data_IF_818943622121
#
_entry.id   IF_818943622121
#
_cell.length_a   1.000
_cell.length_b   1.000
_cell.length_c   1.000
_cell.angle_alpha   90.00
_cell.angle_beta   90.00
_cell.angle_gamma   90.00
#
_symmetry.space_group_name_H-M   'P 1'
#
loop_
_entity.id
_entity.type
_entity.pdbx_description
1 polymer ?
#
# COMPACT_ATOMS: atom_id res chain seq x y z
N UNK A 1 -30.80 10.38 73.06
CA UNK A 1 -29.48 10.28 72.32
C UNK A 1 -29.34 10.01 70.43
N UNK A 2 -30.09 11.02 70.45
CA UNK A 2 -29.59 11.66 68.98
C UNK A 2 -28.45 11.48 68.60
N UNK A 3 -27.99 11.66 67.25
CA UNK A 3 -28.60 13.08 66.22
C UNK A 3 -28.08 12.35 64.63
N UNK A 4 -29.02 12.22 63.34
CA UNK A 4 -28.90 12.60 62.17
C UNK A 4 -27.66 11.88 61.15
N UNK A 5 -27.84 12.12 59.94
CA UNK A 5 -27.68 11.99 58.30
C UNK A 5 -26.74 12.75 57.52
N UNK A 6 -26.20 12.35 56.77
CA UNK A 6 -25.40 12.30 55.36
C UNK A 6 -24.35 13.72 55.62
N UNK A 7 -23.47 13.35 54.22
CA UNK A 7 -23.83 13.51 52.81
C UNK A 7 -22.92 12.71 51.78
N UNK A 8 -23.40 12.29 50.89
CA UNK A 8 -22.77 12.26 49.25
C UNK A 8 -21.13 12.25 48.75
N UNK A 9 -21.15 11.37 47.88
CA UNK A 9 -20.43 11.84 46.73
C UNK A 9 -20.86 11.00 45.59
N UNK A 10 -21.48 11.83 44.67
CA UNK A 10 -22.19 11.68 43.72
C UNK A 10 -20.84 10.42 42.58
N UNK A 11 -21.25 9.68 42.11
CA UNK A 11 -21.07 8.66 40.90
C UNK A 11 -21.99 8.87 39.71
N UNK A 12 -21.79 9.97 38.83
CA UNK A 12 -22.46 10.37 37.66
C UNK A 12 -21.87 9.28 36.86
N UNK A 13 -22.59 7.85 36.47
CA UNK A 13 -22.36 7.20 35.06
C UNK A 13 -23.03 8.49 34.10
N UNK A 14 -22.26 8.70 33.15
CA UNK A 14 -22.69 10.02 32.05
C UNK A 14 -22.40 8.53 30.23
N UNK A 15 -23.61 7.86 30.33
CA UNK A 15 -23.76 7.14 29.22
C UNK A 15 -23.67 7.86 28.00
N UNK A 16 -22.50 7.57 27.17
CA UNK A 16 -22.42 8.21 26.15
C UNK A 16 -22.98 7.49 24.92
N UNK A 17 -24.33 7.69 24.74
CA UNK A 17 -25.23 7.03 23.69
C UNK A 17 -24.23 6.71 22.18
N UNK A 18 -24.18 5.87 22.00
CA UNK A 18 -23.93 5.63 20.44
C UNK A 18 -24.79 5.38 19.94
N UNK A 19 -25.13 6.59 18.93
CA UNK A 19 -26.45 6.17 17.87
C UNK A 19 -25.87 5.48 16.80
N UNK A 20 -26.53 4.30 16.48
CA UNK A 20 -26.53 3.45 15.32
C UNK A 20 -26.71 3.83 14.71
N UNK A 21 -26.83 4.00 12.92
CA UNK A 21 -28.17 4.19 11.79
C UNK A 21 -28.13 2.57 11.74
N UNK A 22 -29.62 2.63 12.26
CA UNK A 22 -30.23 1.30 12.13
C UNK A 22 -30.22 1.48 9.96
N UNK A 23 -29.86 1.12 8.94
CA UNK A 23 -30.01 0.37 7.91
C UNK A 23 -31.37 -0.09 7.86
N UNK A 24 -32.36 -0.09 7.53
CA UNK A 24 -34.00 -0.77 7.47
C UNK A 24 -33.70 -1.21 6.11
N UNK A 25 -33.19 -2.88 5.55
CA UNK A 25 -33.55 -3.19 4.44
C UNK A 25 -34.60 -3.78 4.46
N UNK A 26 -35.62 -2.88 3.21
CA UNK A 26 -36.88 -3.31 3.06
C UNK A 26 -36.70 -4.27 1.39
N UNK A 27 -36.64 -5.13 1.56
CA UNK A 27 -36.95 -6.16 0.71
C UNK A 27 -37.79 -5.71 -0.74
N UNK A 28 -37.77 -5.47 -1.63
CA UNK A 28 -38.57 -5.61 -2.97
C UNK A 28 -38.36 -6.81 -3.89
N UNK A 29 -39.01 -7.52 -4.54
CA UNK A 29 -38.79 -9.05 -5.19
C UNK A 29 -38.30 -8.88 -6.39
N UNK A 30 -37.80 -10.08 -6.48
CA UNK A 30 -37.29 -10.18 -8.45
C UNK A 30 -38.19 -10.23 -9.10
N UNK A 31 -37.84 -9.85 -10.46
CA UNK A 31 -38.50 -10.44 -11.91
C UNK A 31 -38.89 -9.26 -12.48
N UNK A 32 -38.16 -8.88 -13.55
CA UNK A 32 -38.56 -8.52 -15.17
C UNK A 32 -37.62 -8.55 -16.05
N UNK A 33 -37.70 -8.93 -17.00
CA UNK A 33 -36.64 -9.79 -18.07
C UNK A 33 -35.73 -8.13 -18.71
N UNK A 34 -34.54 -8.64 -19.62
CA UNK A 34 -34.08 -7.71 -20.53
C UNK A 34 -34.95 -7.90 -21.32
N UNK A 35 -35.06 -7.08 -22.01
CA UNK A 35 -34.27 -5.89 -23.85
C UNK A 35 -34.66 -4.87 -23.90
N UNK A 36 -33.77 -4.14 -25.07
CA UNK A 36 -34.10 -3.11 -25.34
C UNK A 36 -33.58 -1.61 -24.90
N UNK A 37 -32.34 -1.02 -25.20
CA UNK A 37 -31.59 0.38 -24.81
C UNK A 37 -30.27 0.20 -25.61
N UNK A 38 -29.76 -0.10 -26.47
CA UNK A 38 -28.25 -0.25 -27.37
C UNK A 38 -28.81 0.87 -28.20
N UNK A 39 -29.58 1.59 -28.69
CA UNK A 39 -29.62 2.35 -29.89
C UNK A 39 -29.77 3.90 -29.71
N UNK A 40 -29.32 4.65 -28.71
CA UNK A 40 -29.26 5.92 -28.34
C UNK A 40 -28.40 6.75 -27.59
N UNK A 41 -26.89 6.25 -27.98
CA UNK A 41 -25.67 6.74 -27.69
C UNK A 41 -24.90 6.83 -28.97
N UNK A 42 -25.09 6.83 -29.96
CA UNK A 42 -24.56 7.27 -31.15
C UNK A 42 -25.09 8.58 -32.12
N UNK A 43 -24.73 9.80 -31.41
CA UNK A 43 -25.24 11.25 -32.18
C UNK A 43 -24.91 12.24 -31.57
N UNK A 44 -23.60 12.79 -31.42
CA UNK A 44 -23.23 13.89 -31.38
C UNK A 44 -21.70 13.90 -31.44
N UNK A 45 -21.16 13.96 -32.02
CA UNK A 45 -19.49 14.73 -33.08
C UNK A 45 -19.77 15.26 -34.15
N UNK A 46 -19.87 16.58 -34.04
CA UNK A 46 -19.85 17.45 -35.03
C UNK A 46 -19.99 18.75 -34.77
N UNK A 47 -19.03 19.51 -34.50
CA UNK A 47 -18.95 21.35 -34.77
C UNK A 47 -17.87 21.82 -34.67
N UNK A 48 -16.87 22.41 -35.17
CA UNK A 48 -16.17 22.85 -35.10
C UNK A 48 -16.98 24.49 -35.28
N UNK A 49 -16.02 25.58 -34.10
CA UNK A 49 -16.11 27.28 -34.38
C UNK A 49 -15.56 27.67 -33.25
N UNK A 50 -14.65 28.82 -33.41
CA UNK A 50 -13.87 29.36 -32.18
C UNK A 50 -14.36 30.64 -32.35
N UNK A 51 -14.66 31.33 -31.40
CA UNK A 51 -13.58 32.76 -30.92
C UNK A 51 -13.35 33.23 -29.37
N UNK A 52 -12.21 34.26 -29.56
CA UNK A 52 -12.02 34.36 -27.64
C UNK A 52 -12.64 35.48 -26.86
N UNK A 53 -11.82 35.31 -26.08
CA UNK A 53 -11.63 36.52 -24.83
C UNK A 53 -13.13 37.56 -24.65
N UNK A 54 -13.63 37.44 -23.16
CA UNK A 54 -12.71 39.13 -22.47
C UNK A 54 -13.74 38.77 -20.86
N UNK A 55 -12.40 39.20 -20.15
CA UNK A 55 -12.78 39.59 -18.50
C UNK A 55 -13.03 40.81 -18.39
N UNK A 56 -14.55 41.06 -17.54
CA UNK A 56 -14.78 42.36 -16.70
C UNK A 56 -15.75 42.34 -16.09
N UNK A 57 -15.26 42.75 -14.16
CA UNK A 57 -16.53 43.21 -13.48
C UNK A 57 -17.83 43.42 -13.38
N UNK A 58 -18.68 43.19 -12.62
CA UNK A 58 -19.44 43.68 -11.67
C UNK A 58 -20.09 43.40 -10.75
N UNK A 59 -19.86 44.28 -9.96
CA UNK A 59 -20.82 43.95 -8.40
C UNK A 59 -22.25 44.20 -8.64
N UNK A 60 -22.95 43.63 -7.94
CA UNK A 60 -24.48 44.00 -7.58
C UNK A 60 -25.19 43.39 -6.53
N UNK A 61 -25.15 43.65 -5.36
CA UNK A 61 -26.12 43.84 -4.40
C UNK A 61 -27.57 42.41 -3.92
N UNK A 62 -27.99 41.84 -3.19
CA UNK A 62 -28.41 41.32 -2.17
C UNK A 62 -30.07 41.35 -2.35
N UNK A 63 -30.91 40.64 -1.93
CA UNK A 63 -32.05 40.52 -1.98
C UNK A 63 -32.76 39.14 -2.12
N UNK A 64 -33.76 38.58 -1.17
CA UNK A 64 -34.21 37.25 -1.23
C UNK A 64 -35.59 37.08 -1.59
N UNK A 65 -35.76 35.75 -2.24
CA UNK A 65 -36.96 34.71 -2.16
C UNK A 65 -37.09 33.64 -2.76
N UNK A 66 -37.56 32.42 -2.31
CA UNK A 66 -38.55 31.68 -2.68
C UNK A 66 -38.49 31.21 -3.78
N UNK A 67 -38.20 29.94 -4.05
CA UNK A 67 -38.30 28.50 -5.18
C UNK A 67 -38.93 27.61 -4.66
N UNK A 68 -40.14 27.38 -5.42
CA UNK A 68 -41.34 26.02 -5.14
C UNK A 68 -41.13 25.21 -6.84
N UNK A 69 -40.73 24.25 -6.96
CA UNK A 69 -40.75 23.17 -7.59
C UNK A 69 -39.86 22.69 -8.68
N UNK A 70 -39.85 21.01 -8.17
CA UNK A 70 -39.70 19.73 -8.74
C UNK A 70 -38.71 19.32 -9.89
N UNK A 71 -38.61 17.92 -9.58
CA UNK A 71 -37.72 17.10 -10.72
C UNK A 71 -36.43 17.19 -10.42
N UNK A 72 -35.28 16.13 -10.07
CA UNK A 72 -35.36 14.70 -10.05
C UNK A 72 -34.77 14.31 -11.46
N UNK A 73 -33.40 13.65 -10.34
CA UNK A 73 -32.23 12.92 -10.95
C UNK A 73 -31.45 12.57 -9.94
N UNK A 74 -31.21 11.75 -9.00
CA UNK A 74 -30.07 11.24 -7.79
C UNK A 74 -28.80 10.38 -8.77
N UNK A 75 -27.97 11.55 -9.16
CA UNK A 75 -26.68 11.38 -9.05
C UNK A 75 -25.57 12.41 -8.66
N UNK A 76 -25.27 12.16 -7.90
CA UNK A 76 -24.29 13.07 -6.91
C UNK A 76 -23.26 12.51 -6.91
N UNK A 77 -22.17 12.91 -7.36
CA UNK A 77 -21.00 12.61 -7.36
C UNK A 77 -20.45 13.55 -5.74
N UNK A 78 -19.87 12.58 -4.96
CA UNK A 78 -19.16 12.96 -3.76
C UNK A 78 -17.98 13.67 -4.24
N UNK A 79 -17.80 14.89 -3.65
CA UNK A 79 -16.49 15.71 -3.70
C UNK A 79 -17.06 16.52 -4.93
N UNK A 80 -17.79 17.96 -4.64
CA UNK A 80 -17.46 18.98 -4.73
C UNK A 80 -17.50 19.73 -3.76
N UNK A 81 -16.60 20.74 -3.69
CA UNK A 81 -15.81 21.74 -2.82
C UNK A 81 -16.24 22.04 -1.42
N UNK A 82 -14.97 21.97 -0.87
CA UNK A 82 -14.39 22.75 -0.04
C UNK A 82 -12.47 22.70 0.60
N UNK A 83 -12.36 23.60 -0.40
CA UNK A 83 -11.08 24.39 0.70
C UNK A 83 -11.38 24.53 2.25
N UNK A 84 -10.75 23.19 2.65
CA UNK A 84 -10.89 23.31 4.10
C UNK A 84 -10.07 22.36 5.19
N UNK A 85 -9.12 22.43 5.68
CA UNK A 85 -8.52 21.73 6.17
C UNK A 85 -9.40 21.59 7.51
N UNK A 86 -9.93 19.59 7.72
CA UNK A 86 -10.88 19.28 7.78
C UNK A 86 -10.15 17.67 8.43
N UNK A 87 -10.18 17.48 9.03
CA UNK A 87 -9.36 16.42 10.12
C UNK A 87 -10.00 14.99 10.01
N UNK A 88 -9.64 14.22 9.41
CA UNK A 88 -9.83 12.38 8.89
C UNK A 88 -11.53 12.07 9.64
N UNK A 89 -11.45 12.82 10.94
CA UNK A 89 -12.79 12.28 11.07
C UNK A 89 -13.97 12.83 10.45
N UNK A 90 -13.97 13.39 9.31
CA UNK A 90 -14.98 13.69 8.75
C UNK A 90 -15.57 12.23 7.94
N UNK A 91 -14.69 11.33 7.62
CA UNK A 91 -14.52 10.39 7.12
C UNK A 91 -14.94 8.68 8.19
N UNK A 92 -14.98 8.88 9.55
CA UNK A 92 -15.09 7.78 10.13
C UNK A 92 -14.37 6.77 10.57
N UNK A 93 -13.35 6.85 9.91
CA UNK A 93 -12.42 5.68 9.35
C UNK A 93 -11.29 6.10 10.55
N UNK A 94 -11.69 5.45 12.26
CA UNK A 94 -10.47 5.37 12.80
C UNK A 94 -8.75 4.57 12.47
N UNK A 95 -8.18 5.29 12.37
CA UNK A 95 -6.80 4.63 12.01
C UNK A 95 -6.14 2.87 12.75
N UNK A 96 -7.17 2.74 14.05
CA UNK A 96 -6.41 2.04 14.72
C UNK A 96 -7.61 0.08 14.40
N UNK A 97 -7.33 0.21 13.21
CA UNK A 97 -8.33 -1.38 12.70
C UNK A 97 -7.62 -1.48 11.15
N UNK A 98 -6.28 -2.10 11.07
CA UNK A 98 -5.69 -2.70 10.16
C UNK A 98 -5.70 -4.01 10.84
N UNK A 99 -6.49 -5.22 11.10
CA UNK A 99 -6.40 -6.38 11.49
C UNK A 99 -5.12 -6.83 12.32
N UNK A 100 -5.13 -8.01 13.10
CA UNK A 100 -4.39 -8.61 13.99
C UNK A 100 -2.99 -8.67 13.84
N UNK A 101 -2.59 -8.94 12.63
CA UNK A 101 -1.61 -9.10 11.35
C UNK A 101 -0.50 -8.22 11.41
N UNK A 102 -0.83 -7.33 12.28
CA UNK A 102 0.71 -6.06 12.59
C UNK A 102 1.72 -6.39 12.62
N UNK A 103 2.86 -5.98 11.80
CA UNK A 103 3.97 -6.43 11.60
C UNK A 103 4.54 -5.74 13.38
N UNK A 104 5.48 -5.99 13.96
CA UNK A 104 5.94 -4.87 15.24
C UNK A 104 7.57 -5.18 14.86
N UNK A 105 7.54 -3.45 14.89
CA UNK A 105 8.77 -3.36 14.72
C UNK A 105 9.80 -3.79 15.97
N UNK A 106 11.01 -4.15 15.18
CA UNK A 106 11.87 -4.71 15.73
C UNK A 106 12.36 -3.56 17.06
N UNK A 107 13.03 -4.45 17.99
CA UNK A 107 12.84 -3.93 19.37
C UNK A 107 14.23 -3.47 19.34
N UNK A 108 14.50 -2.07 19.87
CA UNK A 108 15.85 -1.02 19.41
C UNK A 108 17.04 -1.88 20.80
N UNK A 109 18.09 -1.88 19.59
CA UNK A 109 19.24 -2.28 20.28
C UNK A 109 20.47 -0.97 20.14
N UNK A 110 20.09 -0.07 21.26
CA UNK A 110 21.19 0.97 21.14
C UNK A 110 22.92 0.85 21.27
N UNK A 111 22.94 -0.12 21.46
CA UNK A 111 24.69 -1.09 21.81
C UNK A 111 25.68 -1.27 19.91
N UNK A 112 24.66 -1.07 19.35
CA UNK A 112 24.90 -0.85 17.63
C UNK A 112 25.70 0.19 17.52
N UNK A 113 26.42 0.02 17.44
CA UNK A 113 27.59 1.62 16.96
C UNK A 113 26.56 2.19 15.43
N UNK A 114 26.72 2.72 14.95
CA UNK A 114 26.42 3.69 13.14
C UNK A 114 26.57 3.20 12.10
N UNK A 115 28.13 2.69 12.34
CA UNK A 115 28.75 2.04 11.00
C UNK A 115 28.73 0.29 11.14
N UNK A 116 27.87 -0.26 11.97
CA UNK A 116 27.90 -1.57 12.33
C UNK A 116 26.67 -2.26 11.39
N UNK A 117 27.38 -2.86 10.18
CA UNK A 117 26.26 -3.65 9.68
C UNK A 117 26.67 -4.90 9.23
N UNK A 118 26.22 -5.93 9.72
CA UNK A 118 26.74 -7.53 9.37
C UNK A 118 25.38 -8.01 9.73
N UNK A 119 25.66 -9.62 8.85
CA UNK A 119 24.66 -10.94 9.52
C UNK A 119 25.09 -11.20 10.85
N UNK A 120 24.23 -11.08 11.48
CA UNK A 120 24.25 -12.25 13.10
C UNK A 120 24.20 -13.59 12.69
N UNK A 121 22.91 -13.96 11.83
CA UNK A 121 22.57 -15.06 11.59
C UNK A 121 22.13 -15.60 10.58
N UNK A 122 22.06 -16.94 10.01
CA UNK A 122 21.55 -17.71 9.42
C UNK A 122 19.96 -18.07 10.46
N UNK A 123 18.94 -18.10 10.62
CA UNK A 123 17.93 -18.17 11.04
C UNK A 123 17.60 -19.91 10.21
N UNK A 124 17.40 -20.44 11.51
CA UNK A 124 16.71 -22.40 10.80
C UNK A 124 15.46 -21.87 10.31
N UNK A 125 15.21 -22.67 9.38
CA UNK A 125 14.06 -22.40 8.37
C UNK A 125 12.90 -22.82 9.22
N UNK A 126 13.08 -24.10 10.19
CA UNK A 126 11.81 -24.38 11.19
C UNK A 126 11.38 -22.79 11.66
N UNK A 127 12.30 -22.58 12.61
CA UNK A 127 12.12 -21.71 13.62
C UNK A 127 12.01 -20.07 12.89
N UNK A 128 12.35 -20.04 11.76
CA UNK A 128 11.66 -18.62 11.27
C UNK A 128 10.18 -18.82 10.69
N UNK A 129 9.97 -20.56 10.54
CA UNK A 129 8.38 -20.03 10.16
C UNK A 129 8.26 -20.92 11.01
N UNK A 130 8.29 -20.96 12.32
CA UNK A 130 7.76 -21.87 13.55
C UNK A 130 5.80 -20.53 13.62
N UNK A 131 5.19 -21.85 14.10
CA UNK A 131 4.04 -21.23 14.82
C UNK A 131 2.80 -22.06 14.39
N UNK A 132 1.85 -21.71 14.56
CA UNK A 132 0.25 -22.07 14.00
C UNK A 132 -0.41 -20.69 13.68
N UNK A 133 -0.58 -20.87 12.43
CA UNK A 133 -0.98 -19.27 11.78
C UNK A 133 -2.53 -18.87 12.24
N UNK A 134 -3.65 -20.63 12.23
CA UNK A 134 -4.67 -20.54 12.46
C UNK A 134 -5.34 -20.47 11.45
N UNK A 135 -5.17 -20.03 10.19
CA UNK A 135 -5.80 -19.67 8.84
C UNK A 135 -4.95 -21.34 8.02
N UNK A 136 -5.91 -22.05 7.76
CA UNK A 136 -5.62 -23.32 6.61
C UNK A 136 -4.78 -22.78 5.39
N UNK A 137 -4.99 -21.54 5.10
CA UNK A 137 -4.39 -20.93 3.36
C UNK A 137 -3.02 -20.73 3.87
N UNK A 138 -2.77 -19.77 5.11
CA UNK A 138 -1.91 -19.41 5.57
C UNK A 138 -0.42 -20.59 6.06
N UNK A 139 -1.49 -21.36 6.91
CA UNK A 139 -0.65 -22.88 7.64
C UNK A 139 -0.02 -23.21 5.76
N UNK A 140 -0.57 -24.14 5.26
CA UNK A 140 -0.36 -24.66 4.13
C UNK A 140 0.75 -24.02 3.38
N UNK A 141 0.73 -22.68 2.91
CA UNK A 141 1.81 -21.99 2.24
C UNK A 141 3.34 -21.87 2.97
N UNK A 142 2.80 -21.60 4.58
CA UNK A 142 4.12 -21.68 5.27
C UNK A 142 4.66 -22.86 5.23
N UNK A 143 4.16 -24.25 5.29
CA UNK A 143 4.63 -25.26 5.42
C UNK A 143 5.37 -25.53 4.14
N UNK A 144 4.52 -25.55 3.01
CA UNK A 144 5.13 -25.45 1.29
C UNK A 144 6.54 -24.68 1.54
N UNK A 145 6.65 -23.43 2.11
CA UNK A 145 8.00 -22.63 1.89
C UNK A 145 9.15 -23.40 3.29
N UNK A 146 8.82 -23.80 4.01
CA UNK A 146 9.10 -24.55 4.88
C UNK A 146 9.93 -26.10 4.59
N UNK A 147 9.28 -26.50 3.82
CA UNK A 147 9.89 -27.60 2.91
C UNK A 147 11.01 -27.54 1.75
N UNK A 148 11.16 -26.27 1.12
CA UNK A 148 11.98 -25.83 0.00
C UNK A 148 12.99 -24.85 0.93
N UNK A 149 14.23 -25.88 0.50
CA UNK A 149 15.44 -25.40 0.85
C UNK A 149 16.40 -23.92 0.45
N UNK A 150 15.70 -23.74 -0.70
CA UNK A 150 16.19 -22.07 -1.11
C UNK A 150 15.22 -21.36 -0.50
N UNK A 151 14.49 -21.52 0.49
CA UNK A 151 13.97 -20.54 1.83
C UNK A 151 15.24 -20.68 2.85
N UNK A 152 15.94 -18.88 2.52
CA UNK A 152 16.50 -18.72 3.96
C UNK A 152 15.89 -17.58 4.55
N UNK A 153 16.31 -17.81 5.70
CA UNK A 153 16.29 -15.85 6.43
C UNK A 153 17.11 -15.80 7.54
N UNK A 154 17.50 -14.29 6.99
CA UNK A 154 19.05 -14.03 7.82
C UNK A 154 18.74 -12.46 8.63
N UNK A 155 19.21 -12.70 9.79
CA UNK A 155 19.08 -11.89 11.12
C UNK A 155 20.25 -10.60 10.78
N UNK A 156 19.81 -9.13 10.11
CA UNK A 156 21.34 -8.55 9.78
C UNK A 156 21.13 -7.41 10.82
N UNK A 157 22.19 -6.87 11.71
CA UNK A 157 22.52 -5.94 12.44
C UNK A 157 23.32 -4.24 11.68
N UNK A 158 21.81 -4.02 12.03
CA UNK A 158 21.80 -2.64 11.36
C UNK A 158 21.96 -1.12 11.96
N UNK A 159 22.88 -1.09 12.29
CA UNK A 159 23.38 -0.01 13.33
C UNK A 159 22.58 1.51 12.84
N UNK A 160 22.94 1.84 11.70
CA UNK A 160 21.81 3.24 11.68
C UNK A 160 20.39 3.37 11.84
N UNK A 161 19.63 2.24 12.17
CA UNK A 161 18.19 1.81 12.91
C UNK A 161 18.18 1.34 14.06
N UNK A 162 19.06 1.42 14.39
CA UNK A 162 19.48 0.60 16.05
C UNK A 162 18.89 -0.65 15.83
N UNK A 163 19.04 -1.06 15.20
CA UNK A 163 18.21 -2.28 15.48
C UNK A 163 18.62 -3.74 14.67
N UNK A 164 18.15 -4.98 14.87
CA UNK A 164 18.57 -6.02 13.86
C UNK A 164 17.12 -6.81 12.67
N UNK A 165 17.42 -6.34 11.51
CA UNK A 165 16.80 -6.78 10.25
C UNK A 165 16.41 -8.08 9.94
N UNK A 166 15.27 -8.75 9.61
CA UNK A 166 15.06 -10.25 9.31
C UNK A 166 15.26 -9.85 8.00
N UNK A 167 15.53 -10.53 6.62
CA UNK A 167 15.58 -10.44 5.39
C UNK A 167 14.98 -12.35 5.00
N UNK A 168 14.07 -12.25 4.27
CA UNK A 168 13.76 -13.90 4.08
C UNK A 168 14.90 -13.87 2.25
N UNK A 169 15.28 -14.88 1.91
CA UNK A 169 16.04 -14.59 0.68
C UNK A 169 15.31 -16.35 0.06
N UNK A 170 14.57 -16.35 -1.24
CA UNK A 170 14.83 -17.61 -1.93
C UNK A 170 15.52 -17.47 -2.71
N UNK A 171 16.54 -18.16 -3.01
CA UNK A 171 17.25 -18.13 -4.13
C UNK A 171 16.85 -18.94 -5.32
N UNK A 172 17.16 -18.36 -6.13
CA UNK A 172 17.23 -18.97 -7.72
C UNK A 172 16.99 -20.45 -7.82
N UNK A 173 15.94 -20.75 -8.86
CA UNK A 173 16.23 -22.12 -9.18
C UNK A 173 17.63 -22.20 -10.45
N UNK A 174 18.04 -23.49 -10.01
CA UNK A 174 18.99 -24.62 -10.74
C UNK A 174 20.37 -23.58 -10.58
N UNK A 175 20.78 -22.99 -9.39
CA UNK A 175 21.92 -22.67 -8.78
C UNK A 175 22.73 -21.37 -10.42
N UNK A 176 23.68 -20.63 -9.30
CA UNK A 176 24.31 -19.79 -10.22
C UNK A 176 24.12 -18.37 -10.21
N UNK A 177 24.56 -17.34 -11.02
CA UNK A 177 24.22 -15.88 -10.71
C UNK A 177 22.54 -15.90 -11.61
N UNK A 178 21.96 -14.91 -10.62
CA UNK A 178 20.69 -14.97 -10.95
C UNK A 178 20.06 -13.01 -10.58
N UNK A 179 19.35 -12.70 -11.32
CA UNK A 179 18.79 -11.24 -11.08
C UNK A 179 18.01 -11.06 -9.64
N UNK A 180 18.28 -10.55 -9.18
CA UNK A 180 17.83 -10.04 -7.83
C UNK A 180 16.24 -9.34 -7.88
N UNK A 181 15.05 -9.72 -7.16
CA UNK A 181 14.15 -9.19 -6.86
C UNK A 181 14.22 -8.23 -5.68
N UNK A 182 13.42 -7.35 -5.42
CA UNK A 182 13.44 -7.09 -4.21
C UNK A 182 11.65 -6.87 -3.95
N UNK A 183 11.02 -7.77 -2.97
CA UNK A 183 9.52 -7.20 -2.83
C UNK A 183 9.02 -6.77 -1.55
N UNK A 184 8.57 -5.30 -1.52
CA UNK A 184 8.33 -4.77 -0.52
C UNK A 184 7.10 -4.97 0.01
N UNK A 185 6.95 -5.21 1.50
CA UNK A 185 5.34 -5.55 1.78
C UNK A 185 4.34 -4.44 2.25
N UNK A 186 3.15 -4.66 1.99
CA UNK A 186 2.34 -3.56 2.33
C UNK A 186 2.50 -2.78 3.70
N UNK A 187 1.18 -2.01 4.75
CA UNK A 187 1.69 -1.53 5.84
C UNK A 187 2.10 -2.83 7.06
N UNK A 188 1.37 -3.76 6.89
CA UNK A 188 1.69 -4.82 8.11
C UNK A 188 3.25 -4.96 8.44
N UNK A 189 4.17 -5.23 7.08
CA UNK A 189 5.32 -5.75 6.56
C UNK A 189 5.64 -6.56 7.94
N UNK A 190 5.27 -7.42 7.84
CA UNK A 190 5.40 -8.84 8.99
C UNK A 190 6.62 -9.55 9.08
N UNK A 191 6.82 -10.68 9.97
CA UNK A 191 7.73 -11.46 9.90
C UNK A 191 6.79 -12.58 10.48
N UNK A 192 6.76 -14.05 9.48
CA UNK A 192 7.30 -13.67 8.12
C UNK A 192 6.21 -13.07 7.27
N UNK A 193 6.85 -12.96 6.12
CA UNK A 193 6.27 -11.88 5.30
C UNK A 193 4.98 -12.19 4.91
N UNK A 194 3.85 -11.24 4.69
CA UNK A 194 2.65 -11.35 3.57
C UNK A 194 2.85 -12.18 2.45
N UNK A 195 3.95 -12.10 1.87
CA UNK A 195 4.56 -12.84 0.66
C UNK A 195 4.45 -13.99 0.95
N UNK A 196 5.49 -14.55 2.28
CA UNK A 196 5.28 -16.18 2.60
C UNK A 196 4.42 -16.78 3.31
N UNK A 197 3.26 -15.74 3.62
CA UNK A 197 1.99 -16.33 4.59
C UNK A 197 0.78 -16.40 3.59
N UNK A 198 1.04 -15.58 2.41
CA UNK A 198 -0.17 -15.34 1.10
C UNK A 198 0.65 -16.90 0.19
N UNK A 199 1.62 -17.22 -0.14
CA UNK A 199 2.17 -18.41 -1.05
C UNK A 199 2.69 -17.69 -1.90
N UNK A 200 3.21 -16.39 -2.07
CA UNK A 200 3.49 -15.93 -3.45
C UNK A 200 4.64 -16.11 -3.86
N UNK A 201 5.41 -16.91 -2.77
CA UNK A 201 7.30 -17.53 -3.83
C UNK A 201 6.52 -18.97 -4.13
N UNK A 202 5.23 -19.05 -4.82
CA UNK A 202 4.96 -20.36 -5.55
C UNK A 202 4.77 -19.33 -7.31
N UNK A 203 4.47 -18.52 -6.87
CA UNK A 203 5.08 -17.38 -8.55
C UNK A 203 6.43 -17.73 -8.74
N UNK A 204 7.54 -18.17 -7.67
CA UNK A 204 9.10 -18.01 -8.59
C UNK A 204 9.91 -19.48 -8.06
N UNK A 205 8.78 -20.39 -7.74
CA UNK A 205 9.51 -21.75 -7.16
C UNK A 205 10.27 -22.13 -8.41
N UNK A 206 10.00 -22.39 -9.95
CA UNK A 206 10.42 -22.47 -11.14
C UNK A 206 11.35 -21.25 -11.65
N UNK A 207 11.17 -20.52 -10.89
CA UNK A 207 11.88 -19.09 -11.78
C UNK A 207 13.57 -18.70 -11.27
N UNK A 208 14.37 -18.54 -12.32
CA UNK A 208 15.61 -18.15 -11.75
C UNK A 208 15.97 -17.03 -11.49
N UNK A 209 15.28 -16.69 -10.61
CA UNK A 209 15.70 -15.18 -9.74
C UNK A 209 15.48 -14.91 -8.25
N UNK A 210 16.55 -14.64 -7.93
CA UNK A 210 16.74 -14.59 -6.32
C UNK A 210 15.56 -13.49 -5.60
N UNK A 211 14.48 -13.99 -4.89
CA UNK A 211 13.54 -12.79 -4.14
C UNK A 211 14.33 -12.87 -2.68
N UNK A 212 14.42 -11.23 -2.30
CA UNK A 212 14.80 -10.72 -1.44
C UNK A 212 13.44 -9.90 -0.79
N UNK A 213 12.98 -10.17 0.20
CA UNK A 213 11.85 -9.54 1.38
C UNK A 213 12.71 -8.93 2.29
N UNK A 214 13.06 -8.09 2.63
CA UNK A 214 13.42 -7.36 3.73
C UNK A 214 11.94 -7.18 4.65
N UNK A 215 12.05 -7.21 6.02
CA UNK A 215 10.43 -7.29 6.91
C UNK A 215 10.40 -6.27 7.56
N UNK A 216 9.64 -6.36 8.50
CA UNK A 216 9.13 -5.82 9.83
C UNK A 216 9.57 -4.26 9.85
N UNK A 217 9.30 -3.62 8.76
CA UNK A 217 8.71 -2.07 8.28
C UNK A 217 7.41 -1.71 8.31
N UNK A 218 6.79 -1.96 9.29
CA UNK A 218 5.56 -1.68 9.68
C UNK A 218 5.22 0.10 9.12
N UNK A 219 4.03 0.24 8.62
CA UNK A 219 3.93 1.43 8.43
C UNK A 219 5.27 2.50 7.99
N UNK A 220 6.15 1.72 7.99
CA UNK A 220 7.79 2.98 7.62
C UNK A 220 7.22 3.94 6.42
N UNK A 221 6.70 2.99 5.64
CA UNK A 221 6.57 3.86 3.66
C UNK A 221 7.66 3.14 3.60
N UNK A 222 8.58 2.53 3.97
CA UNK A 222 10.06 2.03 3.34
C UNK A 222 10.88 3.35 3.39
N UNK A 223 10.90 4.08 3.99
CA UNK A 223 11.48 5.65 3.39
C UNK A 223 12.15 5.61 4.73
N UNK A 224 13.27 6.25 4.04
CA UNK A 224 14.53 7.26 5.41
C UNK A 224 13.38 8.49 5.93
N UNK A 225 13.49 8.42 7.27
CA UNK A 225 12.48 9.24 7.91
C UNK A 225 13.91 10.71 8.48
N UNK A 226 13.35 11.73 8.14
CA UNK A 226 13.96 13.08 8.96
C UNK A 226 14.37 13.06 10.48
N UNK A 227 13.11 12.42 11.21
CA UNK A 227 12.82 12.63 12.91
C UNK A 227 13.01 11.09 12.97
N UNK A 228 13.30 11.10 14.52
CA UNK A 228 12.80 9.30 14.85
C UNK A 228 11.68 9.29 15.30
N UNK A 229 10.77 8.43 15.68
CA UNK A 229 9.27 8.69 15.64
C UNK A 229 8.86 7.84 17.22
N UNK A 230 8.02 8.52 17.78
CA UNK A 230 7.67 7.23 19.23
C UNK A 230 7.03 6.39 19.12
N UNK A 231 6.63 5.86 17.92
CA UNK A 231 6.00 4.64 17.29
C UNK A 231 7.14 3.73 16.74
N UNK A 232 7.57 4.39 15.78
CA UNK A 232 8.32 3.80 14.77
C UNK A 232 9.60 3.53 14.99
N UNK A 233 10.39 4.30 15.60
CA UNK A 233 11.71 4.51 15.45
C UNK A 233 11.81 5.40 14.96
N UNK A 234 13.88 5.14 14.61
CA UNK A 234 14.58 5.45 13.60
C UNK A 234 14.14 4.22 12.28
N UNK A 235 13.57 5.39 11.16
CA UNK A 235 13.69 4.78 9.87
C UNK A 235 14.61 5.34 8.71
N UNK A 236 15.37 4.06 8.41
CA UNK A 236 16.36 4.32 6.92
C UNK A 236 16.29 3.08 6.05
N UNK A 237 15.02 2.68 6.16
CA UNK A 237 14.63 1.86 4.82
C UNK A 237 15.40 2.15 3.59
N UNK A 238 14.90 3.41 2.68
CA UNK A 238 15.35 3.09 1.86
C UNK A 238 16.87 3.12 1.24
N UNK A 239 17.52 3.84 2.34
CA UNK A 239 19.09 3.42 2.52
C UNK A 239 19.66 2.09 2.53
N UNK A 240 18.90 1.04 3.92
CA UNK A 240 19.05 -0.09 3.50
C UNK A 240 18.67 -1.18 2.43
N UNK A 241 17.69 -0.68 1.96
CA UNK A 241 17.03 -1.76 0.73
C UNK A 241 18.39 -1.10 -0.21
N UNK A 242 18.51 -0.29 -0.33
CA UNK A 242 19.14 0.39 -1.59
C UNK A 242 20.48 0.70 -1.53
N UNK A 243 20.88 1.05 -0.29
CA UNK A 243 22.52 0.88 -0.70
C UNK A 243 23.18 -0.28 0.34
N UNK A 244 22.43 -0.63 1.28
CA UNK A 244 23.76 -1.56 2.32
C UNK A 244 23.31 -2.79 2.31
N UNK A 245 21.90 -3.21 2.47
CA UNK A 245 21.50 -4.53 1.76
C UNK A 245 21.89 -5.74 0.64
N UNK A 246 22.10 -4.67 -0.55
CA UNK A 246 23.12 -5.35 -1.39
C UNK A 246 24.52 -5.67 -1.31
N UNK A 247 25.12 -4.69 -0.51
CA UNK A 247 26.48 -5.07 -0.23
C UNK A 247 26.70 -6.67 0.88
N UNK A 248 25.67 -6.27 1.97
CA UNK A 248 25.22 -7.15 2.93
C UNK A 248 24.83 -9.06 1.87
N UNK A 249 24.22 -8.89 0.92
CA UNK A 249 23.69 -10.12 -0.14
C UNK A 249 24.62 -10.66 -0.54
N UNK A 250 25.45 -10.03 -1.31
CA UNK A 250 26.97 -9.99 -1.97
C UNK A 250 28.26 -10.12 -1.14
N UNK A 251 27.99 -10.38 0.39
CA UNK A 251 29.20 -10.58 1.16
C UNK A 251 29.15 -12.31 1.11
N UNK A 252 30.49 -12.64 1.68
CA UNK A 252 31.04 -13.91 2.35
C UNK A 252 30.40 -14.61 2.83
N UNK A 253 29.12 -13.92 3.73
CA UNK A 253 28.48 -15.18 4.94
C UNK A 253 27.19 -15.67 3.57
N UNK A 254 26.34 -15.16 3.17
CA UNK A 254 25.29 -15.23 2.43
C UNK A 254 25.72 -15.44 0.97
N UNK A 255 27.06 -14.94 0.13
CA UNK A 255 26.99 -14.94 -1.42
C UNK A 255 25.91 -15.38 -1.88
N UNK A 256 25.46 -14.39 -2.11
CA UNK A 256 23.87 -14.32 -3.32
C UNK A 256 24.55 -14.01 -4.56
N UNK A 257 24.91 -15.07 -5.39
CA UNK A 257 25.25 -14.73 -6.64
C UNK A 257 23.84 -13.95 -7.46
N UNK A 258 24.66 -12.82 -8.13
CA UNK A 258 23.94 -11.74 -8.53
C UNK A 258 24.40 -11.41 -10.12
N UNK A 259 23.55 -11.63 -11.04
CA UNK A 259 23.99 -11.28 -12.75
C UNK A 259 24.05 -10.22 -12.71
N UNK A 260 23.95 -8.78 -12.13
CA UNK A 260 24.03 -7.97 -12.44
C UNK A 260 22.34 -7.32 -12.44
N UNK A 261 21.46 -7.87 -12.81
CA UNK A 261 20.14 -7.54 -13.27
C UNK A 261 19.25 -7.29 -11.69
N UNK A 262 18.71 -6.49 -11.82
CA UNK A 262 18.03 -5.96 -10.40
C UNK A 262 16.79 -5.22 -10.53
N UNK A 263 15.20 -6.00 -10.20
CA UNK A 263 13.65 -5.65 -9.90
C UNK A 263 13.43 -5.06 -8.52
N UNK A 264 13.07 -3.99 -8.75
CA UNK A 264 12.00 -4.18 -7.43
C UNK A 264 10.62 -4.06 -7.97
N UNK A 265 9.72 -4.82 -6.62
CA UNK A 265 8.75 -4.46 -6.51
C UNK A 265 7.90 -4.47 -5.00
N UNK A 266 6.43 -4.28 -4.91
CA UNK A 266 5.86 -4.12 -3.99
C UNK A 266 3.86 -4.28 -4.20
N UNK A 267 3.65 -4.28 -2.83
CA UNK A 267 2.33 -4.47 -2.77
C UNK A 267 1.48 -2.71 -1.89
N UNK A 268 0.49 -2.55 -2.05
CA UNK A 268 0.23 -1.21 -1.00
C UNK A 268 0.87 -0.70 -0.85
N UNK A 269 1.57 -0.15 0.26
CA UNK A 269 2.65 0.75 0.99
C UNK A 269 3.76 0.49 0.12
N UNK A 270 4.22 -0.97 -0.17
CA UNK A 270 5.31 -1.25 -0.52
C UNK A 270 5.40 -0.81 -2.13
N UNK A 271 4.38 -0.87 -3.25
CA UNK A 271 4.22 -0.61 -4.33
C UNK A 271 4.51 0.95 -4.44
N UNK A 272 3.80 2.04 -3.52
CA UNK A 272 4.29 2.98 -3.75
C UNK A 272 5.53 3.62 -3.57
N UNK A 273 6.20 2.54 -2.09
CA UNK A 273 7.86 2.64 -2.33
C UNK A 273 8.91 2.15 -3.31
N UNK A 274 8.19 1.46 -3.76
CA UNK A 274 8.82 0.71 -4.71
C UNK A 274 8.95 1.30 -6.47
N UNK A 275 8.12 1.83 -6.84
CA UNK A 275 8.21 2.95 -7.43
C UNK A 275 8.74 4.17 -6.94
N UNK A 276 8.69 4.80 -6.56
CA UNK A 276 9.49 6.43 -5.43
C UNK A 276 10.90 6.15 -5.47
N UNK A 277 11.02 4.71 -4.96
CA UNK A 277 12.84 4.56 -5.17
C UNK A 277 13.01 4.32 -6.51
N UNK A 278 12.73 3.26 -7.29
CA UNK A 278 13.13 3.23 -9.19
C UNK A 278 12.73 5.11 -9.69
N UNK A 279 11.96 5.66 -9.49
CA UNK A 279 11.97 7.01 -9.73
C UNK A 279 13.09 7.88 -9.13
N UNK A 280 13.48 7.70 -8.30
CA UNK A 280 14.53 8.39 -7.48
C UNK A 280 15.90 7.80 -7.58
N UNK A 281 16.09 6.54 -7.89
CA UNK A 281 17.34 6.08 -8.28
C UNK A 281 17.34 6.12 -9.83
N UNK A 282 17.43 6.34 -10.58
CA UNK A 282 17.32 5.88 -12.10
C UNK A 282 18.35 5.40 -12.61
N UNK A 283 18.22 4.37 -13.23
CA UNK A 283 19.69 2.72 -13.86
C UNK A 283 19.74 2.12 -12.65
N UNK A 284 19.01 2.17 -11.42
CA UNK A 284 19.92 1.08 -10.23
C UNK A 284 18.18 -0.17 -10.55
N UNK A 285 17.66 -0.09 -10.82
CA UNK A 285 16.49 -1.07 -11.03
C UNK A 285 16.40 -1.18 -12.86
N UNK A 286 16.54 -2.57 -13.21
CA UNK A 286 16.25 -2.55 -14.79
C UNK A 286 14.57 -2.68 -14.63
N UNK A 287 13.57 -3.41 -13.85
CA UNK A 287 12.45 -3.49 -13.56
C UNK A 287 11.45 -3.01 -12.75
N UNK A 288 10.75 -2.67 -12.37
CA UNK A 288 9.64 -1.93 -11.19
C UNK A 288 8.09 -2.74 -10.84
N UNK A 289 7.65 -2.90 -10.44
CA UNK A 289 6.53 -3.80 -10.33
C UNK A 289 5.92 -3.27 -8.89
N UNK A 290 4.46 -2.98 -9.36
CA UNK A 290 3.88 -2.12 -8.29
C UNK A 290 2.40 -2.74 -8.10
N UNK A 291 1.74 -3.78 -6.87
CA UNK A 291 0.29 -3.87 -7.32
C UNK A 291 -0.33 -3.50 -5.87
N UNK A 292 -1.71 -2.32 -6.41
CA UNK A 292 -2.23 -1.45 -5.65
C UNK A 292 -2.07 -0.80 -4.82
N UNK A 293 -1.11 0.13 -5.57
CA UNK A 293 -0.59 1.11 -4.96
C UNK A 293 -0.94 2.73 -5.23
N UNK A 294 -0.36 3.74 -4.28
CA UNK A 294 -0.90 5.15 -5.03
C UNK A 294 0.31 5.93 -5.24
N UNK A 295 0.92 6.35 -6.13
CA UNK A 295 2.25 6.82 -6.68
C UNK A 295 2.32 8.23 -6.87
N UNK A 296 1.23 8.66 -6.19
CA UNK A 296 1.44 9.83 -5.72
C UNK A 296 1.08 10.42 -4.43
N UNK A 297 2.06 11.71 -3.94
CA UNK A 297 2.55 12.10 -2.25
C UNK A 297 1.45 13.05 -1.62
N UNK A 298 0.92 13.92 -2.90
CA UNK A 298 -0.01 14.85 -2.76
C UNK A 298 -1.33 14.50 -2.77
N UNK A 299 -2.18 15.38 -2.52
CA UNK A 299 -3.61 15.19 -2.33
C UNK A 299 -4.08 13.73 -1.64
N UNK A 300 -4.90 12.74 -2.23
CA UNK A 300 -4.84 11.88 -2.09
C UNK A 300 -4.40 11.09 -1.62
N UNK A 301 -2.72 10.84 -2.13
CA UNK A 301 -1.48 10.38 -2.01
C UNK A 301 -1.36 10.19 -0.29
N UNK A 302 -1.26 12.30 -0.38
CA UNK A 302 -0.64 12.56 1.23
C UNK A 302 -1.97 11.76 2.05
N UNK A 303 -3.45 11.96 1.83
CA UNK A 303 -4.02 11.26 2.77
C UNK A 303 -4.46 9.63 3.07
N UNK A 304 -3.40 9.14 2.21
CA UNK A 304 -3.42 7.31 1.79
C UNK A 304 -2.02 7.20 2.82
N UNK A 305 -0.85 7.93 2.87
CA UNK A 305 0.22 8.16 3.53
C UNK A 305 -0.25 8.13 4.70
N UNK A 306 -0.31 9.17 4.93
CA UNK A 306 -0.84 9.56 6.73
C UNK A 306 -1.91 8.54 7.18
N UNK A 307 -2.94 7.77 6.56
CA UNK A 307 -3.71 7.02 6.96
C UNK A 307 -2.60 5.40 7.33
N UNK A 308 -1.81 5.63 6.35
CA UNK A 308 -0.97 4.45 6.49
C UNK A 308 0.19 4.41 7.63
N UNK A 309 0.58 5.61 8.04
CA UNK A 309 1.55 5.51 9.33
C UNK A 309 0.54 5.80 10.07
N UNK A 310 -0.12 6.72 10.42
CA UNK A 310 -1.18 6.39 11.56
C UNK A 310 -1.48 5.29 11.90
N UNK A 311 -2.38 4.38 11.20
CA UNK A 311 -2.74 2.89 10.87
C UNK A 311 -1.65 2.27 12.48
N UNK A 312 -0.12 2.59 12.43
CA UNK A 312 0.92 2.18 12.84
C UNK A 312 1.04 3.02 14.30
N UNK A 313 0.55 4.25 14.50
CA UNK A 313 0.32 5.59 15.29
C UNK A 313 1.62 6.43 15.39
N UNK A 314 2.51 6.17 13.93
CA UNK A 314 3.48 6.49 13.73
C UNK A 314 3.12 8.29 13.47
N UNK A 315 3.67 9.20 13.30
CA UNK A 315 3.57 10.53 12.86
C UNK A 315 4.15 10.69 11.67
N UNK A 316 3.45 11.37 10.39
CA UNK A 316 3.95 11.41 8.88
C UNK A 316 4.55 12.38 8.60
N UNK A 317 4.54 13.57 9.81
CA UNK A 317 5.72 14.46 9.53
C UNK A 317 7.13 14.31 10.52
N UNK A 318 7.52 13.29 11.11
CA UNK A 318 8.47 12.79 11.09
C UNK A 318 9.15 11.94 9.82
N UNK A 319 8.94 11.50 9.05
CA UNK A 319 8.93 11.45 7.72
C UNK A 319 9.69 11.87 6.86
N UNK A 320 8.78 13.48 6.19
CA UNK A 320 9.77 13.65 5.15
C UNK A 320 9.20 15.27 5.83
N UNK A 321 8.98 15.31 7.00
CA UNK A 321 8.75 17.08 7.73
C UNK A 321 7.35 16.86 7.41
N UNK A 322 6.92 18.74 7.16
CA UNK A 322 5.82 18.92 7.34
C UNK A 322 5.23 19.06 5.57
N UNK A 323 4.25 19.12 5.59
CA UNK A 323 3.77 19.02 4.29
C UNK A 323 3.05 20.05 4.18
N UNK A 324 3.06 20.83 2.67
CA UNK A 324 4.17 20.61 1.96
C UNK A 324 5.50 21.30 1.27
N UNK A 325 6.31 20.20 0.72
CA UNK A 325 7.28 20.61 0.42
C UNK A 325 8.31 19.65 -0.42
N UNK A 326 9.58 20.17 -0.67
CA UNK A 326 10.52 19.28 -1.92
C UNK A 326 10.57 18.12 -1.70
N UNK A 327 10.62 17.72 -0.30
CA UNK A 327 10.90 15.83 -0.29
C UNK A 327 9.90 15.35 -0.19
N UNK A 328 8.81 15.77 -0.16
CA UNK A 328 7.20 14.93 -0.99
C UNK A 328 6.85 15.18 -1.89
N UNK A 329 7.75 16.07 -3.03
CA UNK A 329 7.55 15.88 -4.13
C UNK A 329 8.91 14.93 -4.94
N UNK A 330 9.46 14.89 -4.36
CA UNK A 330 10.92 14.26 -4.75
C UNK A 330 10.25 12.91 -4.62
N UNK A 331 9.29 11.98 -3.45
CA UNK A 331 9.15 11.03 -3.33
C UNK A 331 7.64 10.47 -3.96
N UNK A 332 7.20 11.61 -4.73
CA UNK A 332 6.17 11.61 -6.27
C UNK A 332 6.72 10.60 -7.49
N UNK A 333 6.45 9.37 -7.87
CA UNK A 333 5.98 9.08 -8.78
C UNK A 333 5.42 9.53 -10.08
N UNK A 334 4.57 9.73 -9.65
CA UNK A 334 3.60 10.65 -10.63
C UNK A 334 3.83 12.11 -11.46
N UNK A 335 4.68 12.65 -10.04
CA UNK A 335 5.45 14.05 -10.43
C UNK A 335 6.63 13.35 -10.99
N UNK A 336 7.54 12.60 -10.43
CA UNK A 336 8.70 12.63 -11.45
C UNK A 336 8.67 10.97 -12.20
N UNK A 337 7.75 11.37 -13.13
CA UNK A 337 7.23 9.67 -14.13
C UNK A 337 8.63 10.07 -15.21
N UNK A 338 8.70 11.08 -15.47
CA UNK A 338 10.09 10.76 -16.54
C UNK A 338 11.36 9.91 -15.97
N UNK A 339 11.75 10.21 -14.89
CA UNK A 339 12.87 9.44 -14.49
C UNK A 339 12.54 7.52 -14.23
N UNK A 340 11.65 7.67 -14.61
CA UNK A 340 11.11 6.05 -14.62
C UNK A 340 12.31 5.42 -16.50
N UNK A 341 12.45 6.45 -17.28
CA UNK A 341 12.60 6.30 -18.74
C UNK A 341 14.01 5.35 -18.62
N UNK A 342 13.60 4.29 -19.22
CA UNK A 342 14.69 3.01 -19.39
C UNK A 342 14.45 1.85 -18.10
N UNK A 343 13.45 1.90 -17.12
CA UNK A 343 13.23 1.28 -16.38
C UNK A 343 11.73 0.41 -16.94
N UNK A 344 11.61 -0.81 -16.98
CA UNK A 344 10.44 -1.51 -17.26
C UNK A 344 9.46 -1.83 -16.01
N UNK A 345 8.48 -0.95 -16.55
CA UNK A 345 7.26 -0.53 -15.55
C UNK A 345 6.45 -1.35 -15.34
N UNK A 346 5.96 -2.17 -14.61
CA UNK A 346 5.03 -2.83 -14.73
C UNK A 346 3.82 -2.46 -13.23
N UNK A 347 2.64 -2.16 -13.39
CA UNK A 347 1.63 -1.99 -12.10
C UNK A 347 0.15 -2.41 -12.64
N UNK A 348 -0.60 -2.73 -11.17
CA UNK A 348 -2.24 -3.10 -11.37
C UNK A 348 -2.65 -2.38 -10.06
N UNK A 349 -3.75 -2.23 -10.49
CA UNK A 349 -5.07 -2.05 -9.31
C UNK A 349 -6.25 -2.70 -9.75
N UNK A 350 -7.07 -3.10 -8.79
CA UNK A 350 -8.76 -3.58 -9.07
C UNK A 350 -9.15 -2.40 -9.28
N UNK A 351 -10.63 -2.51 -9.37
CA UNK A 351 -11.78 -1.30 -9.56
C UNK A 351 -12.30 -1.50 -8.11
N UNK A 352 -12.29 -2.19 -6.90
CA UNK A 352 -12.70 -1.96 -5.73
C UNK A 352 -13.76 -2.57 -6.20
N UNK A 353 -14.44 -3.51 -6.55
CA UNK A 353 -15.55 -4.02 -6.83
C UNK A 353 -15.25 -5.64 -6.10
N UNK A 354 -16.32 -5.74 -5.72
CA UNK A 354 -16.28 -6.96 -4.24
C UNK A 354 -16.54 -8.22 -4.91
N UNK A 355 -15.61 -9.38 -5.19
CA UNK A 355 -16.10 -10.79 -5.80
C UNK A 355 -17.23 -11.19 -4.73
N UNK A 356 -18.11 -11.90 -5.69
CA UNK A 356 -18.53 -13.46 -4.87
C UNK A 356 -18.10 -13.81 -3.43
N UNK A 357 -18.97 -13.74 -2.20
CA UNK A 357 -18.55 -14.27 -0.90
C UNK A 357 -17.33 -13.45 -0.62
N UNK A 358 -16.73 -12.41 -0.88
CA UNK A 358 -15.55 -11.71 -0.46
C UNK A 358 -15.50 -11.49 0.91
N UNK A 359 -16.94 -10.54 1.62
CA UNK A 359 -17.00 -10.72 2.95
C UNK A 359 -16.51 -11.87 4.09
N UNK A 360 -16.47 -13.02 2.88
CA UNK A 360 -15.59 -14.08 4.10
C UNK A 360 -14.21 -13.85 3.72
N UNK A 361 -13.62 -13.53 3.08
CA UNK A 361 -12.13 -12.84 2.82
C UNK A 361 -11.49 -12.32 3.95
N UNK A 362 -12.85 -11.38 4.79
CA UNK A 362 -12.52 -10.66 5.64
C UNK A 362 -13.34 -10.78 6.77
N UNK A 363 -13.28 -12.55 7.34
CA UNK A 363 -13.93 -13.03 8.29
C UNK A 363 -15.08 -12.45 9.01
N UNK A 364 -16.09 -12.26 7.62
CA UNK A 364 -17.23 -11.73 8.13
C UNK A 364 -17.46 -10.19 8.67
N UNK A 365 -15.56 -9.85 8.93
CA UNK A 365 -16.07 -8.17 9.62
C UNK A 365 -16.44 -7.12 8.43
N UNK A 366 -17.68 -6.35 8.97
CA UNK A 366 -17.80 -5.57 8.28
C UNK A 366 -17.10 -4.14 7.62
N UNK A 367 -16.35 -4.24 9.23
CA UNK A 367 -15.13 -2.74 8.69
C UNK A 367 -14.26 -2.77 8.44
N UNK A 368 -13.47 -4.28 8.46
CA UNK A 368 -12.46 -4.30 7.48
C UNK A 368 -12.68 -4.32 5.82
N UNK A 369 -13.94 -5.26 5.55
CA UNK A 369 -14.08 -5.12 4.50
C UNK A 369 -14.57 -3.56 4.04
N UNK A 370 -15.02 -2.63 4.19
CA UNK A 370 -15.40 -1.29 4.02
C UNK A 370 -14.29 -0.35 3.98
N UNK A 371 -13.36 -1.20 4.85
CA UNK A 371 -11.73 -0.51 4.66
C UNK A 371 -10.97 -1.03 3.14
N UNK A 372 -11.46 -2.22 2.97
CA UNK A 372 -10.55 -2.46 1.57
C UNK A 372 -11.21 -2.12 0.38
N UNK A 373 -12.32 -2.26 0.60
CA UNK A 373 -13.38 -1.59 -0.74
C UNK A 373 -13.05 0.17 -1.05
N UNK A 374 -12.98 0.81 0.21
CA UNK A 374 -12.59 2.09 0.42
C UNK A 374 -10.89 2.51 -0.47
N UNK A 375 -9.96 1.96 0.13
CA UNK A 375 -8.62 1.44 0.30
C UNK A 375 -8.00 1.60 -1.44
N UNK A 376 -9.11 0.76 -2.19
CA UNK A 376 -8.87 0.01 -3.11
C UNK A 376 -9.42 0.75 -4.31
N UNK A 377 -10.86 1.73 -4.02
CA UNK A 377 -10.99 2.66 -5.26
C UNK A 377 -10.34 3.95 -4.97
N UNK A 378 -9.39 4.41 -3.80
CA UNK A 378 -8.52 5.31 -3.54
C UNK A 378 -7.35 4.63 -4.53
N UNK A 379 -6.90 3.71 -4.31
CA UNK A 379 -5.70 3.27 -4.93
C UNK A 379 -5.72 3.51 -6.50
N UNK A 380 -6.85 3.20 -6.87
CA UNK A 380 -7.41 2.72 -8.38
C UNK A 380 -7.31 4.25 -8.85
N UNK A 381 -7.70 5.50 -7.94
CA UNK A 381 -8.03 6.87 -8.84
C UNK A 381 -6.09 7.12 -8.86
N UNK A 382 -5.39 6.85 -7.68
CA UNK A 382 -4.37 7.21 -8.17
C UNK A 382 -3.21 6.42 -9.00
N UNK A 383 -3.58 5.00 -9.27
CA UNK A 383 -3.01 4.35 -10.28
C UNK A 383 -3.04 4.60 -11.53
N UNK A 384 -4.60 4.82 -11.87
CA UNK A 384 -5.02 5.50 -13.10
C UNK A 384 -4.19 7.18 -13.21
N UNK A 385 -3.98 8.00 -12.67
CA UNK A 385 -3.51 9.40 -12.45
C UNK A 385 -2.10 9.40 -12.80
N UNK A 386 -1.53 8.12 -12.55
CA UNK A 386 0.26 7.65 -12.59
C UNK A 386 0.36 7.30 -13.98
N UNK A 387 -0.53 6.27 -14.30
CA UNK A 387 -0.70 5.50 -15.78
C UNK A 387 -0.50 6.98 -16.80
N UNK A 388 -1.72 8.06 -16.70
CA UNK A 388 -1.72 9.17 -17.90
C UNK A 388 -0.51 9.90 -17.30
N UNK A 389 0.46 9.67 -16.45
CA UNK A 389 1.43 10.25 -16.36
C UNK A 389 2.79 10.07 -16.96
N UNK A 390 2.66 8.58 -17.25
CA UNK A 390 3.53 8.05 -17.77
C UNK A 390 3.12 8.16 -19.56
N UNK A 391 1.96 7.68 -19.67
CA UNK A 391 1.18 8.18 -21.52
C UNK A 391 2.08 9.18 -22.06
N UNK A 392 2.00 10.51 -21.05
CA UNK A 392 2.30 12.45 -21.25
C UNK A 392 3.77 11.81 -21.94
N UNK A 393 4.66 11.14 -20.73
CA UNK A 393 5.44 11.24 -20.69
C UNK A 393 6.64 9.91 -21.77
N UNK A 394 5.78 9.32 -22.29
CA UNK A 394 6.12 8.10 -23.20
C UNK A 394 7.12 7.20 -22.47
N UNK A 395 6.73 6.84 -21.65
CA UNK A 395 7.23 5.79 -20.97
C UNK A 395 6.63 4.26 -20.81
N UNK A 396 7.69 3.42 -21.77
CA UNK A 396 6.99 1.79 -21.75
C UNK A 396 6.59 1.39 -19.94
N UNK A 397 5.12 1.45 -20.33
CA UNK A 397 5.04 0.54 -19.19
C UNK A 397 3.69 -0.36 -19.11
N UNK A 398 3.25 -1.16 -18.97
CA UNK A 398 2.05 -2.50 -18.46
C UNK A 398 1.42 -1.52 -17.25
N UNK A 399 0.21 -1.66 -17.63
CA UNK A 399 -0.98 -1.45 -16.35
C UNK A 399 -1.99 -2.41 -16.86
N UNK A 400 -2.82 -3.12 -15.38
CA UNK A 400 -3.22 -3.92 -15.65
C UNK A 400 -4.44 -3.45 -14.35
N UNK A 401 -5.89 -2.92 -15.30
CA UNK A 401 -6.44 -2.99 -14.30
C UNK A 401 -7.72 -4.30 -14.17
N UNK A 402 -7.97 -4.41 -12.71
CA UNK A 402 -8.29 -6.09 -12.46
C UNK A 402 -9.83 -5.38 -12.26
N UNK A 403 -10.75 -5.99 -12.72
CA UNK A 403 -12.23 -5.80 -13.00
C UNK A 403 -12.87 -6.15 -11.54
N UNK A 404 -12.37 -7.24 -10.71
CA UNK A 404 -13.43 -7.50 -9.60
C UNK A 404 -11.91 -7.48 -8.54
N UNK A 405 -11.95 -6.63 -7.68
CA UNK A 405 -11.06 -7.12 -6.13
C UNK A 405 -10.96 -6.08 -5.25
N UNK A 406 -10.47 -6.02 -4.33
CA UNK A 406 -10.25 -5.35 -2.74
C UNK A 406 -9.30 -4.95 -2.29
N UNK A 407 -8.62 -4.55 -1.88
CA UNK A 407 -7.33 -4.02 -1.17
C UNK A 407 -7.10 -5.04 -0.07
N UNK A 408 -6.67 -6.11 -0.26
CA UNK A 408 -6.26 -7.02 0.38
C UNK A 408 -5.19 -8.08 -0.36
N UNK A 409 -4.87 -9.08 0.45
CA UNK A 409 -3.99 -10.08 0.08
C UNK A 409 -4.22 -10.93 -1.30
N UNK A 410 -5.74 -11.34 -1.00
CA UNK A 410 -5.95 -11.91 -2.46
C UNK A 410 -5.58 -11.53 -4.01
N UNK A 411 -6.53 -9.98 -3.55
CA UNK A 411 -5.64 -9.36 -5.07
C UNK A 411 -4.66 -9.36 -5.24
N UNK A 412 -3.87 -8.82 -4.20
CA UNK A 412 -1.88 -9.06 -4.13
C UNK A 412 -1.31 -10.22 -4.58
N UNK A 413 -1.27 -11.01 -4.09
CA UNK A 413 -1.12 -12.47 -4.56
C UNK A 413 -1.37 -13.29 -5.44
N UNK A 414 -2.95 -12.36 -5.95
CA UNK A 414 -3.72 -12.90 -7.83
C UNK A 414 -2.71 -12.05 -8.82
N UNK A 415 -2.48 -10.71 -8.28
CA UNK A 415 -1.79 -10.25 -9.43
C UNK A 415 0.33 -10.35 -9.87
N UNK A 416 0.56 -10.88 -8.67
CA UNK A 416 2.29 -11.50 -8.48
C UNK A 416 2.38 -12.11 -9.91
N UNK A 417 1.39 -12.96 -10.09
CA UNK A 417 2.10 -14.08 -11.31
C UNK A 417 2.07 -13.17 -12.76
N UNK A 418 0.96 -11.99 -12.89
CA UNK A 418 1.36 -11.28 -14.21
C UNK A 418 2.33 -10.02 -13.94
N UNK A 419 2.38 -9.32 -12.61
CA UNK A 419 3.37 -9.04 -12.67
C UNK A 419 4.97 -9.50 -12.88
N UNK A 420 5.18 -10.56 -12.28
CA UNK A 420 6.41 -11.33 -12.93
C UNK A 420 6.30 -11.59 -14.27
N UNK A 421 5.19 -11.60 -14.87
CA UNK A 421 5.19 -12.21 -16.45
C UNK A 421 5.55 -10.93 -17.24
N UNK A 422 5.30 -10.02 -16.58
CA UNK A 422 5.45 -8.60 -17.10
C UNK A 422 7.11 -8.51 -17.02
N UNK A 423 7.67 -8.52 -16.15
CA UNK A 423 8.94 -7.84 -15.69
C UNK A 423 10.52 -9.06 -15.65
N UNK A 424 9.80 -10.55 -15.85
CA UNK A 424 11.18 -11.45 -15.83
C UNK A 424 11.81 -11.47 -17.21
N UNK A 425 11.27 -10.93 -18.48
CA UNK A 425 12.39 -10.78 -19.46
C UNK A 425 13.27 -9.94 -19.48
N UNK A 426 12.92 -8.63 -19.21
CA UNK A 426 13.82 -8.04 -18.93
C UNK A 426 14.69 -7.93 -18.00
N UNK A 427 14.62 -8.72 -17.16
CA UNK A 427 15.48 -9.59 -15.64
C UNK A 427 15.90 -10.29 -16.34
N UNK A 428 15.87 -11.33 -17.33
CA UNK A 428 16.81 -12.41 -18.12
C UNK A 428 16.57 -13.80 -16.93
N UNK A 429 15.27 -13.62 -16.45
CA UNK A 429 15.03 -14.95 -15.41
C UNK A 429 13.42 -16.01 -16.25
#
# INVERSE_FOLDING_TARGET
MALRPSPSTFFRALTCAVIAPALVFTAAPAGAQVSDSLDQLQGSLSGEDGFTASVSDSLGSAGPDTSTQILGSSGHPLFAGSTGIGSIAAVGISPAILGPEAGKMPDSDPSLADDDIHVVRQIDRNEALDGNYGDPVIQGSIDKLRSDERYEQWEIAYGPMKRKIKVEVYRAAGGGEAPNLYLLDGVGASDPSGFAQRGVFDTFKDAGVNVIVPTQGPGAMWADWEQEDDALGINKWETFITQDLPKVLAGDEIDLKHSGKTGIGGVSMGASAAMSMAARHPGKYDAVAGISGCYETKGLGKILADFTVASRSGDIDNMWGEYPNETWEAHDPTINSDKLRGTKVFFSSATGAAAPNELATYDYNPLHYTQGLFLEQAVNVCTNRFHRALDREDIDHEFTLVPQGMHNWWTFAGQMPAAWESIRGTLGA
#
